data_IF_781400223215
#
_entry.id   IF_781400223215
#
_cell.length_a   1.000
_cell.length_b   1.000
_cell.length_c   1.000
_cell.angle_alpha   90.00
_cell.angle_beta   90.00
_cell.angle_gamma   90.00
#
_symmetry.space_group_name_H-M   'P 1'
#
loop_
_entity.id
_entity.type
_entity.pdbx_description
1 polymer ?
#
# COMPACT_ATOMS: atom_id res chain seq x y z
N UNK A 1 -3.27 -4.93 -27.92
CA UNK A 1 -4.08 -4.13 -26.88
C UNK A 1 -3.65 -4.71 -25.07
N UNK A 2 -2.37 -4.06 -24.89
CA UNK A 2 -1.83 -4.71 -23.59
C UNK A 2 -2.70 -3.98 -22.42
N UNK A 3 -3.61 -4.90 -21.42
CA UNK A 3 -4.48 -4.72 -20.75
C UNK A 3 -3.44 -4.78 -19.28
N UNK A 4 -3.33 -3.29 -18.63
CA UNK A 4 -2.28 -2.96 -17.89
C UNK A 4 -3.15 -3.35 -16.80
N UNK A 5 -3.30 -4.71 -16.16
CA UNK A 5 -3.48 -4.78 -14.93
C UNK A 5 -2.96 -3.60 -14.07
N UNK A 6 -3.70 -2.91 -13.39
CA UNK A 6 -3.46 -1.70 -12.67
C UNK A 6 -3.25 -1.96 -11.28
N UNK A 7 -1.84 -2.82 -10.91
CA UNK A 7 -1.11 -3.79 -9.89
C UNK A 7 -0.86 -2.51 -8.51
N UNK A 8 -1.34 -2.65 -7.29
CA UNK A 8 -1.94 -1.93 -6.56
C UNK A 8 -0.90 -2.38 -5.42
N UNK A 9 0.27 -1.35 -4.82
CA UNK A 9 1.18 -1.53 -3.72
C UNK A 9 0.75 -0.95 -2.68
N UNK A 10 -0.11 -1.36 -1.76
CA UNK A 10 -0.48 -0.42 -0.57
C UNK A 10 0.88 -0.91 0.52
N UNK A 11 1.15 0.50 1.23
CA UNK A 11 2.25 0.67 1.94
C UNK A 11 1.79 1.23 3.36
N UNK A 12 1.67 0.49 4.35
CA UNK A 12 0.98 0.40 5.69
C UNK A 12 1.46 0.62 6.97
N UNK A 13 1.93 1.82 7.38
CA UNK A 13 2.89 1.94 8.58
C UNK A 13 2.09 3.12 9.14
N UNK A 14 2.56 3.02 10.71
CA UNK A 14 1.68 4.44 11.67
C UNK A 14 2.74 5.25 11.53
N UNK A 15 3.82 4.99 11.01
CA UNK A 15 4.72 6.49 10.70
C UNK A 15 4.23 7.27 10.02
N UNK A 16 4.13 8.47 9.32
CA UNK A 16 3.71 8.88 8.23
C UNK A 16 5.28 9.04 7.50
N UNK A 17 6.45 9.73 7.70
CA UNK A 17 7.60 10.05 7.13
C UNK A 17 7.92 8.83 6.66
N UNK A 18 7.88 7.32 6.80
CA UNK A 18 7.84 6.24 6.29
C UNK A 18 7.61 6.05 5.45
N UNK A 19 5.82 6.05 5.61
CA UNK A 19 4.84 5.85 4.34
C UNK A 19 5.43 7.02 3.10
N UNK A 20 5.69 8.06 3.46
CA UNK A 20 6.41 9.04 2.21
C UNK A 20 7.33 9.00 1.48
N UNK A 21 8.12 8.24 2.31
CA UNK A 21 9.39 7.32 1.95
C UNK A 21 9.30 6.69 1.05
N UNK A 22 8.65 5.37 1.43
CA UNK A 22 8.15 4.54 0.46
C UNK A 22 7.24 5.04 -1.13
N UNK A 23 6.34 6.20 -0.49
CA UNK A 23 5.85 6.58 -1.83
C UNK A 23 6.89 6.86 -3.11
N UNK A 24 7.82 8.06 -2.59
CA UNK A 24 8.62 8.88 -3.20
C UNK A 24 9.45 7.93 -4.29
N UNK A 25 9.42 6.57 -3.15
CA UNK A 25 10.65 5.79 -3.78
C UNK A 25 9.72 4.79 -5.03
N UNK A 26 8.59 4.70 -4.95
CA UNK A 26 7.88 3.70 -5.83
C UNK A 26 6.84 4.20 -6.16
N UNK A 27 6.47 5.69 -6.37
CA UNK A 27 5.55 6.22 -7.62
C UNK A 27 6.20 6.73 -9.01
N UNK A 28 7.18 6.33 -9.47
CA UNK A 28 8.19 5.87 -10.66
C UNK A 28 7.22 5.16 -11.47
N UNK A 29 6.87 4.02 -10.64
CA UNK A 29 7.22 2.54 -11.16
C UNK A 29 6.55 2.22 -12.23
N UNK A 30 6.59 1.76 -13.19
CA UNK A 30 5.36 1.92 -14.45
C UNK A 30 4.22 0.43 -14.19
N UNK A 31 3.70 1.02 -14.52
CA UNK A 31 2.02 -0.11 -14.07
C UNK A 31 2.03 -0.66 -12.53
N UNK A 32 1.80 0.12 -11.58
CA UNK A 32 1.60 0.06 -10.00
C UNK A 32 0.71 1.58 -9.76
N UNK A 33 0.20 0.93 -8.96
CA UNK A 33 -0.21 2.52 -8.07
C UNK A 33 -0.14 2.07 -6.95
N UNK A 34 0.73 3.35 -6.15
CA UNK A 34 1.10 3.07 -4.92
C UNK A 34 -0.26 3.89 -3.93
N UNK A 35 -0.25 3.32 -2.83
CA UNK A 35 -1.69 4.09 -1.82
C UNK A 35 -0.92 3.85 -0.36
N UNK A 36 -0.75 4.71 0.21
CA UNK A 36 -0.16 4.98 1.49
C UNK A 36 -1.53 4.97 2.98
N UNK A 37 -1.21 3.84 3.97
CA UNK A 37 -1.97 4.69 5.21
C UNK A 37 -1.37 4.18 6.12
N UNK A 38 -1.64 5.36 7.30
CA UNK A 38 -1.38 5.35 8.53
C UNK A 38 -2.35 4.86 9.46
N UNK A 39 -3.36 4.37 9.32
CA UNK A 39 -4.73 3.89 9.89
C UNK A 39 -4.63 2.46 9.17
N UNK A 40 -4.10 1.26 9.58
CA UNK A 40 -4.56 -0.11 9.46
C UNK A 40 -6.06 -0.66 9.21
N UNK A 41 -6.76 0.11 9.74
CA UNK A 41 -8.36 -0.17 9.61
C UNK A 41 -8.60 0.47 8.33
N UNK A 42 -8.41 1.58 7.81
CA UNK A 42 -8.67 2.09 6.30
C UNK A 42 -8.04 1.29 5.37
N UNK A 43 -6.83 1.12 5.90
CA UNK A 43 -5.91 -0.11 4.91
C UNK A 43 -6.65 -1.44 4.59
N UNK A 44 -7.53 -1.70 5.39
CA UNK A 44 -8.29 -3.14 5.47
C UNK A 44 -9.65 -2.98 4.63
N UNK A 45 -10.16 -1.71 4.71
CA UNK A 45 -11.51 -0.66 4.36
C UNK A 45 -10.81 -0.68 2.88
N UNK A 46 -9.73 -0.27 2.22
CA UNK A 46 -9.14 -0.37 1.00
C UNK A 46 -9.00 -1.62 0.51
N UNK A 47 -8.51 -2.62 1.16
CA UNK A 47 -8.17 -4.07 0.35
C UNK A 47 -9.55 -4.63 0.32
N UNK A 48 -10.47 -4.84 1.17
CA UNK A 48 -11.87 -5.39 1.10
C UNK A 48 -12.63 -5.15 -0.66
N UNK A 49 -12.41 -3.30 -0.84
CA UNK A 49 -12.87 -2.89 -2.15
C UNK A 49 -12.04 -3.39 -3.04
N UNK A 50 -10.83 -3.61 -3.29
CA UNK A 50 -9.79 -4.06 -4.40
C UNK A 50 -9.09 -5.19 -4.44
N UNK A 51 -9.42 -6.08 -3.72
CA UNK A 51 -8.80 -7.52 -2.92
C UNK A 51 -7.96 -8.11 -4.80
N UNK A 52 -8.48 -8.15 -5.45
CA UNK A 52 -7.74 -9.10 -6.83
C UNK A 52 -6.26 -8.06 -7.33
N UNK A 53 -5.87 -7.11 -6.70
CA UNK A 53 -4.83 -6.42 -6.82
C UNK A 53 -3.70 -6.33 -5.79
N UNK A 54 -3.30 -6.70 -5.16
CA UNK A 54 -2.64 -6.20 -3.96
C UNK A 54 -1.08 -6.99 -4.00
N UNK A 55 0.02 -6.11 -3.25
CA UNK A 55 1.31 -6.00 -2.76
C UNK A 55 1.30 -5.50 -1.34
N UNK A 56 0.95 -5.36 0.04
CA UNK A 56 1.07 -4.84 1.12
C UNK A 56 2.42 -5.31 1.65
N UNK A 57 3.08 -3.80 1.79
CA UNK A 57 4.31 -4.04 2.69
C UNK A 57 3.91 -3.02 3.91
N UNK A 58 4.29 -3.91 5.61
CA UNK A 58 3.64 -3.70 6.58
C UNK A 58 4.82 -3.48 7.73
N UNK A 59 4.99 -2.74 7.97
CA UNK A 59 6.39 -2.97 9.39
C UNK A 59 5.08 -3.51 10.61
N UNK A 60 5.92 -4.93 11.18
CA UNK A 60 5.27 -4.91 12.30
C UNK A 60 6.01 -4.83 13.77
N UNK A 61 5.51 -3.84 14.57
CA UNK A 61 5.92 -3.60 15.67
C UNK A 61 4.88 -3.61 16.26
N UNK A 62 4.41 -4.85 17.27
CA UNK A 62 3.07 -5.45 18.31
C UNK A 62 1.70 -5.72 17.55
N UNK A 63 2.00 -6.99 17.07
CA UNK A 63 0.74 -7.54 16.87
C UNK A 63 0.12 -8.08 18.43
N UNK A 64 0.57 -8.39 19.39
CA UNK A 64 0.18 -8.84 21.03
C UNK A 64 0.61 -7.99 21.51
N UNK A 65 -0.23 -7.06 22.15
CA UNK A 65 -0.39 -6.44 23.51
C UNK A 65 -1.93 -6.57 24.16
#
# INVERSE_FOLDING_TARGET
>A
MSTSTNRIVSIVDDDLDTTILFHEALKSVRGITVVTFTDPIKALEHFHVNEHAYLVIRNFKNILK
#
